data_IF_098386571893
#
_entry.id   IF_098386571893
#
_cell.length_a   1.000
_cell.length_b   1.000
_cell.length_c   1.000
_cell.angle_alpha   90.00
_cell.angle_beta   90.00
_cell.angle_gamma   90.00
#
_symmetry.space_group_name_H-M   'P 1'
#
loop_
_entity.id
_entity.type
_entity.pdbx_description
1 polymer ?
#
# COMPACT_ATOMS: atom_id res chain seq x y z
N UNK A 1 24.63 5.27 -1.31
CA UNK A 1 25.18 5.60 -0.35
C UNK A 1 25.75 6.98 -0.75
N UNK A 2 26.01 7.79 -0.45
CA UNK A 2 27.39 8.70 -0.70
C UNK A 2 28.25 8.47 0.19
N UNK A 3 29.47 8.56 -0.25
CA UNK A 3 30.87 8.25 1.02
C UNK A 3 30.79 9.48 2.27
N UNK A 4 30.65 9.09 3.08
CA UNK A 4 31.00 10.23 4.27
C UNK A 4 29.37 10.07 5.01
N UNK A 5 28.76 9.28 4.69
CA UNK A 5 27.18 9.86 4.74
C UNK A 5 27.14 9.24 6.17
N UNK A 6 26.57 10.04 7.87
CA UNK A 6 26.15 9.21 9.02
C UNK A 6 24.99 8.47 9.29
N UNK A 7 25.29 7.16 9.41
CA UNK A 7 24.22 6.30 9.53
C UNK A 7 23.06 7.04 10.14
N UNK A 8 23.17 7.54 11.31
CA UNK A 8 22.44 8.38 12.32
C UNK A 8 21.58 9.38 11.71
N UNK A 9 22.36 10.11 10.79
CA UNK A 9 21.82 10.82 9.76
C UNK A 9 20.83 10.69 9.14
N UNK A 10 21.01 9.50 8.32
CA UNK A 10 20.23 8.57 7.41
C UNK A 10 19.18 7.66 7.94
N UNK A 11 19.24 7.37 9.27
CA UNK A 11 18.15 6.84 9.87
C UNK A 11 17.12 7.70 10.79
N UNK A 12 17.61 8.83 11.01
CA UNK A 12 16.57 10.10 10.73
C UNK A 12 15.85 10.73 10.65
N UNK A 13 16.35 10.53 9.33
CA UNK A 13 15.76 11.29 7.61
C UNK A 13 14.57 10.12 7.28
N UNK A 14 14.66 8.63 7.83
CA UNK A 14 13.81 7.72 7.62
C UNK A 14 12.70 7.46 8.11
N UNK A 15 13.32 7.54 9.76
CA UNK A 15 12.50 7.38 10.76
C UNK A 15 13.19 5.99 11.23
N UNK A 16 13.74 5.48 10.99
CA UNK A 16 14.58 4.05 11.28
C UNK A 16 15.41 4.14 12.22
N UNK A 17 15.61 3.19 13.27
CA UNK A 17 16.49 2.98 14.12
C UNK A 17 18.16 3.09 13.71
N UNK A 18 19.02 3.86 14.36
CA UNK A 18 20.14 3.86 13.56
C UNK A 18 20.99 2.24 14.11
N UNK A 19 20.70 1.35 15.10
CA UNK A 19 21.25 -0.13 15.60
C UNK A 19 20.46 -1.16 14.58
N UNK A 20 19.36 -0.38 14.00
CA UNK A 20 18.80 -1.41 12.78
C UNK A 20 19.84 -1.85 11.67
N UNK A 21 19.88 -0.46 10.78
CA UNK A 21 20.73 -0.16 9.93
C UNK A 21 22.38 -0.58 10.05
N UNK A 22 23.06 -0.12 11.06
CA UNK A 22 23.90 -0.96 11.58
C UNK A 22 24.05 -2.99 11.49
N UNK A 23 23.12 -3.42 11.77
CA UNK A 23 22.97 -4.73 11.68
C UNK A 23 22.62 -5.05 10.80
N UNK A 24 21.92 -4.23 9.73
CA UNK A 24 21.40 -5.29 8.58
C UNK A 24 22.63 -5.00 7.91
N UNK A 25 23.53 -3.78 8.17
CA UNK A 25 24.49 -3.41 6.95
C UNK A 25 25.44 -4.79 7.41
N UNK A 26 25.56 -5.24 8.79
CA UNK A 26 26.58 -6.30 9.47
C UNK A 26 26.11 -7.89 8.36
N UNK A 27 24.46 -8.09 8.43
CA UNK A 27 23.81 -9.02 7.77
C UNK A 27 24.33 -9.45 6.69
N UNK A 28 24.38 -8.39 6.16
CA UNK A 28 24.30 -7.90 4.36
C UNK A 28 26.48 -8.60 4.26
N UNK A 29 26.59 -7.88 4.39
CA UNK A 29 27.86 -8.07 4.71
C UNK A 29 28.37 -9.54 4.76
N UNK A 30 27.74 -10.39 6.08
CA UNK A 30 28.03 -12.00 6.70
C UNK A 30 27.14 -12.54 5.54
N UNK A 31 26.34 -11.72 4.41
CA UNK A 31 25.64 -12.49 3.55
C UNK A 31 24.74 -13.03 4.03
N UNK A 32 24.24 -13.20 5.48
CA UNK A 32 22.40 -13.90 6.19
C UNK A 32 21.71 -12.53 5.98
N UNK A 33 21.52 -12.20 5.52
CA UNK A 33 20.71 -10.72 5.12
C UNK A 33 19.77 -11.57 3.97
N UNK A 34 19.30 -12.91 4.08
CA UNK A 34 19.22 -13.51 3.32
C UNK A 34 17.97 -13.43 2.23
N UNK A 35 18.41 -14.12 1.06
CA UNK A 35 16.83 -13.64 0.17
C UNK A 35 15.47 -14.29 0.58
N UNK A 36 14.68 -13.21 0.04
CA UNK A 36 12.88 -13.74 0.55
C UNK A 36 13.05 -15.07 0.78
N UNK A 37 11.87 -15.87 1.48
CA UNK A 37 11.71 -16.93 1.25
C UNK A 37 10.70 -17.44 0.37
N UNK A 38 10.89 -18.70 -0.87
CA UNK A 38 9.97 -18.65 -2.02
C UNK A 38 8.92 -18.41 -2.13
N UNK A 39 8.23 -18.27 -1.25
CA UNK A 39 6.73 -17.72 -1.05
C UNK A 39 6.89 -16.42 -0.20
N UNK A 40 7.68 -15.57 -0.03
CA UNK A 40 7.47 -14.30 0.40
C UNK A 40 6.11 -13.21 -0.44
N UNK A 41 5.71 -12.82 0.11
CA UNK A 41 4.86 -12.06 -0.81
C UNK A 41 5.92 -11.04 -0.91
N UNK A 42 5.64 -10.85 -2.19
CA UNK A 42 6.73 -9.48 -3.45
C UNK A 42 6.09 -8.08 -3.09
N UNK A 43 7.01 -7.80 -2.02
CA UNK A 43 6.57 -5.89 -1.88
C UNK A 43 6.72 -5.31 -3.16
N UNK A 44 6.05 -4.75 -3.40
CA UNK A 44 6.05 -3.43 -4.68
C UNK A 44 6.01 -2.11 -4.29
N UNK A 45 7.43 -1.45 -4.50
CA UNK A 45 7.90 -0.12 -4.03
C UNK A 45 6.82 0.81 -4.55
N UNK A 46 5.78 1.57 -3.36
CA UNK A 46 5.24 2.39 -3.22
C UNK A 46 5.90 3.36 -3.26
N UNK A 47 5.75 4.24 -3.95
CA UNK A 47 6.50 6.13 -3.54
C UNK A 47 5.38 6.86 -2.96
N UNK A 48 5.49 7.43 -1.59
CA UNK A 48 4.36 8.02 -1.35
C UNK A 48 4.46 9.60 -1.70
N UNK A 49 4.21 10.43 -2.80
CA UNK A 49 4.42 11.83 -2.72
C UNK A 49 3.94 12.59 -2.09
N UNK A 50 4.45 13.45 -1.25
CA UNK A 50 3.63 14.54 -0.24
C UNK A 50 2.66 15.43 -1.41
N UNK A 51 1.46 15.09 -0.95
CA UNK A 51 0.19 16.28 -1.77
C UNK A 51 0.79 17.37 -1.07
N UNK A 52 1.25 18.58 -1.85
CA UNK A 52 1.55 19.42 -2.07
C UNK A 52 -0.22 20.18 -2.07
N UNK A 53 -1.02 20.45 -1.59
CA UNK A 53 -1.92 20.95 -1.21
C UNK A 53 -1.74 22.30 -2.22
N UNK A 54 -1.97 22.40 -3.33
CA UNK A 54 -1.66 23.34 -4.48
C UNK A 54 -3.00 23.66 -4.56
N UNK A 55 -3.67 25.09 -4.73
CA UNK A 55 -4.96 25.63 -4.77
C UNK A 55 -5.37 25.54 -6.37
N UNK A 56 -6.48 24.53 -6.88
CA UNK A 56 -6.97 24.26 -8.06
C UNK A 56 -6.04 25.12 -9.22
N UNK A 57 -5.79 23.40 -10.03
CA UNK A 57 -6.27 24.14 -11.42
C UNK A 57 -7.03 23.20 -12.07
N UNK A 58 -8.45 23.85 -12.33
CA UNK A 58 -9.46 23.44 -13.06
C UNK A 58 -9.61 23.08 -14.41
N UNK A 59 -9.25 21.61 -15.06
CA UNK A 59 -9.06 20.89 -16.35
C UNK A 59 -10.05 19.72 -16.32
N UNK A 60 -11.14 20.21 -16.73
CA UNK A 60 -12.09 18.65 -16.98
C UNK A 60 -12.00 17.75 -15.81
N UNK A 61 -13.52 18.20 -15.79
CA UNK A 61 -14.49 17.07 -14.94
C UNK A 61 -14.61 16.59 -16.33
N UNK A 62 -14.60 14.93 -16.94
CA UNK A 62 -15.73 13.84 -17.51
C UNK A 62 -16.35 13.68 -15.94
N UNK A 63 -17.90 13.99 -15.90
CA UNK A 63 -18.14 12.89 -14.80
C UNK A 63 -18.31 11.64 -15.08
N UNK A 64 -16.78 10.82 -14.39
CA UNK A 64 -16.69 9.71 -14.40
C UNK A 64 -18.03 9.21 -13.63
N UNK A 65 -18.90 9.10 -14.51
CA UNK A 65 -19.72 8.21 -13.60
C UNK A 65 -20.40 7.47 -12.72
N UNK A 66 -20.80 8.01 -11.39
CA UNK A 66 -21.58 6.73 -10.95
C UNK A 66 -20.92 5.86 -10.69
N UNK A 67 -18.92 6.16 -10.00
CA UNK A 67 -18.34 4.97 -9.83
C UNK A 67 -18.62 4.09 -8.72
N UNK A 68 -19.69 2.86 -8.89
CA UNK A 68 -20.14 2.63 -7.68
C UNK A 68 -19.63 1.14 -7.40
N UNK A 69 -18.28 0.92 -6.53
CA UNK A 69 -17.31 0.07 -6.11
C UNK A 69 -17.75 -1.12 -5.22
N UNK A 70 -18.22 -2.28 -5.62
CA UNK A 70 -18.49 -3.08 -4.58
C UNK A 70 -17.26 -4.11 -4.28
N UNK A 71 -16.81 -3.86 -3.43
CA UNK A 71 -15.46 -4.94 -2.98
C UNK A 71 -15.92 -5.89 -1.52
N UNK A 72 -15.37 -6.99 -2.21
CA UNK A 72 -15.81 -8.54 -1.15
C UNK A 72 -14.80 -9.36 -0.85
N UNK A 73 -14.25 -8.95 0.14
CA UNK A 73 -13.39 -9.82 0.68
C UNK A 73 -14.18 -11.32 1.53
N UNK A 74 -13.42 -12.43 2.18
CA UNK A 74 -14.29 -13.64 2.85
C UNK A 74 -12.83 -14.49 3.71
N UNK A 75 -13.52 -14.86 5.07
CA UNK A 75 -12.44 -15.28 5.93
C UNK A 75 -12.45 -16.30 6.06
N UNK A 76 -11.40 -16.72 6.84
CA UNK A 76 -10.34 -15.88 7.35
C UNK A 76 -10.85 -14.10 8.45
N UNK A 77 -11.27 -13.03 7.34
CA UNK A 77 -11.61 -12.11 7.52
C UNK A 77 -12.70 -11.95 6.21
N UNK A 78 -13.81 -11.36 6.21
CA UNK A 78 -15.06 -11.35 4.85
C UNK A 78 -14.93 -9.48 4.79
N UNK A 79 -15.06 -8.84 4.02
CA UNK A 79 -14.80 -6.87 3.83
C UNK A 79 -15.82 -7.22 2.40
N UNK A 80 -16.99 -6.75 2.54
CA UNK A 80 -17.55 -6.06 1.89
C UNK A 80 -17.94 -4.93 1.69
N UNK A 81 -17.37 -4.25 0.71
CA UNK A 81 -17.35 -2.66 1.19
C UNK A 81 -18.00 -1.76 -0.22
N UNK A 82 -18.91 -1.21 -0.28
CA UNK A 82 -19.69 -0.57 -1.43
C UNK A 82 -19.66 0.97 -0.99
N UNK A 83 -19.23 1.17 -2.09
CA UNK A 83 -18.75 2.98 -2.57
C UNK A 83 -19.59 3.12 -4.02
N UNK A 84 -20.11 4.41 -4.15
CA UNK A 84 -20.58 5.14 -5.16
C UNK A 84 -22.48 4.77 -5.37
N UNK A 85 -22.75 5.13 -6.41
CA UNK A 85 -24.07 4.82 -6.31
C UNK A 85 -24.28 3.36 -6.92
N UNK A 86 -24.93 2.27 -5.43
CA UNK A 86 -24.94 0.78 -6.12
C UNK A 86 -26.28 1.23 -6.08
N UNK A 87 -27.04 -0.11 -7.23
CA UNK A 87 -28.63 -0.42 -7.37
C UNK A 87 -28.88 -1.44 -6.38
N UNK A 88 -29.84 -1.39 -5.68
CA UNK A 88 -30.31 -2.61 -4.62
C UNK A 88 -31.15 -3.82 -5.10
N UNK A 89 -31.05 -4.11 -6.44
CA UNK A 89 -30.55 -5.26 -7.08
C UNK A 89 -30.10 -5.90 -7.70
N UNK A 90 -28.95 -5.07 -7.70
CA UNK A 90 -27.67 -5.96 -8.07
C UNK A 90 -26.88 -6.33 -6.93
N UNK A 91 -27.43 -5.45 -5.69
CA UNK A 91 -26.63 -5.57 -4.29
C UNK A 91 -27.27 -6.87 -3.92
N UNK A 92 -28.88 -7.08 -3.82
CA UNK A 92 -29.51 -8.29 -3.96
C UNK A 92 -28.78 -9.55 -4.14
N UNK A 93 -28.81 -9.15 -5.34
CA UNK A 93 -28.15 -10.38 -6.47
C UNK A 93 -27.23 -10.93 -5.83
N UNK A 94 -25.83 -9.93 -5.73
CA UNK A 94 -24.39 -10.51 -5.41
C UNK A 94 -24.60 -10.71 -4.02
N UNK A 95 -25.99 -10.66 -3.32
CA UNK A 95 -25.58 -11.35 -1.66
C UNK A 95 -26.31 -12.62 -1.62
N UNK A 96 -27.29 -12.92 -2.54
CA UNK A 96 -27.95 -13.80 -2.79
C UNK A 96 -26.90 -15.07 -3.55
N UNK A 97 -25.81 -14.53 -4.31
CA UNK A 97 -24.91 -15.72 -5.10
C UNK A 97 -23.70 -16.07 -4.02
N UNK A 98 -23.53 -15.15 -2.78
CA UNK A 98 -22.69 -15.42 -1.88
C UNK A 98 -23.01 -16.23 -1.08
N UNK A 99 -24.27 -16.55 -0.84
CA UNK A 99 -25.08 -17.79 0.30
C UNK A 99 -25.44 -18.63 0.10
N UNK A 100 -25.22 -19.12 -1.27
CA UNK A 100 -24.95 -20.97 -2.13
C UNK A 100 -23.48 -21.69 -0.85
#
# INVERSE_FOLDING_TARGET
>A
MEPGASVAKVSLRHGINANQVFQWRRLYREGKLGAAPANAMKLLPVSVSEEEESPHSALAVAPCSSSAAIHIELPGEIRISLEGSVDQELVRTVLKSLRA
#
